data_IF_562656316728
#
_entry.id   IF_562656316728
#
_cell.length_a   1.000
_cell.length_b   1.000
_cell.length_c   1.000
_cell.angle_alpha   90.00
_cell.angle_beta   90.00
_cell.angle_gamma   90.00
#
_symmetry.space_group_name_H-M   'P 1'
#
loop_
_entity.id
_entity.type
_entity.pdbx_description
1 polymer ?
#
# COMPACT_ATOMS: atom_id res chain seq x y z
N UNK A 1 24.02 42.84 36.25
CA UNK A 1 23.18 41.89 35.20
C UNK A 1 23.65 40.45 35.04
N UNK A 2 24.82 40.47 34.54
CA UNK A 2 26.15 39.70 34.07
C UNK A 2 25.76 37.99 35.23
N UNK A 3 25.57 38.32 36.39
CA UNK A 3 25.17 37.54 37.35
C UNK A 3 23.86 36.55 37.59
N UNK A 4 22.58 37.33 36.95
CA UNK A 4 21.67 37.02 37.07
C UNK A 4 21.54 35.93 35.47
N UNK A 5 22.02 36.66 34.34
CA UNK A 5 22.11 36.02 33.40
C UNK A 5 23.08 34.49 33.48
N UNK A 6 23.93 34.41 34.02
CA UNK A 6 24.23 32.92 34.45
C UNK A 6 23.86 31.87 35.06
N UNK A 7 22.84 32.62 36.17
CA UNK A 7 21.80 31.85 36.69
C UNK A 7 20.68 31.31 36.06
N UNK A 8 20.03 31.78 34.94
CA UNK A 8 18.95 31.93 34.12
C UNK A 8 19.79 30.99 32.83
N UNK A 9 21.22 30.66 32.14
CA UNK A 9 21.24 29.71 31.96
C UNK A 9 22.00 28.30 32.66
N UNK A 10 22.25 28.42 33.41
CA UNK A 10 22.26 27.31 34.44
C UNK A 10 20.97 26.46 34.59
N UNK A 11 19.77 27.58 34.54
CA UNK A 11 18.64 26.46 35.20
C UNK A 11 17.87 26.22 33.69
N UNK A 12 18.03 27.17 32.77
CA UNK A 12 17.69 26.61 31.22
C UNK A 12 18.54 25.45 30.94
N UNK A 13 19.63 25.35 31.46
CA UNK A 13 20.30 23.99 30.74
C UNK A 13 19.69 22.42 31.30
N UNK A 14 19.46 22.53 32.51
CA UNK A 14 18.61 20.82 32.66
C UNK A 14 17.42 20.93 31.67
N UNK A 15 16.36 21.97 31.85
CA UNK A 15 15.20 22.16 30.86
C UNK A 15 15.34 21.53 29.18
N UNK A 16 16.47 22.56 28.48
CA UNK A 16 17.18 22.13 27.13
C UNK A 16 17.48 20.91 27.11
N UNK A 17 18.23 20.07 28.14
CA UNK A 17 18.70 18.93 28.42
C UNK A 17 17.46 17.40 28.18
N UNK A 18 16.59 17.63 28.89
CA UNK A 18 15.43 17.08 29.08
C UNK A 18 14.34 16.75 27.86
N UNK A 19 14.34 18.32 27.20
CA UNK A 19 13.57 18.73 26.17
C UNK A 19 14.52 18.08 24.93
N UNK A 20 16.03 18.02 24.77
CA UNK A 20 16.17 17.23 24.07
C UNK A 20 16.51 15.53 23.59
N UNK A 21 16.31 15.33 25.31
CA UNK A 21 16.57 13.95 25.42
C UNK A 21 14.82 13.11 24.95
N UNK A 22 13.51 13.90 25.86
CA UNK A 22 12.59 13.36 25.52
C UNK A 22 11.71 13.83 24.27
N UNK A 23 12.39 14.81 23.21
CA UNK A 23 11.91 14.83 21.80
C UNK A 23 13.35 14.62 20.61
N UNK A 24 14.30 15.15 19.77
CA UNK A 24 15.20 14.57 19.33
C UNK A 24 15.78 13.23 19.37
N UNK A 25 16.28 13.49 21.67
CA UNK A 25 17.04 12.15 21.72
C UNK A 25 16.15 10.96 21.46
N UNK A 26 14.83 10.51 21.43
CA UNK A 26 14.32 9.22 21.87
C UNK A 26 13.96 9.23 20.03
N UNK A 27 13.97 10.10 19.40
CA UNK A 27 13.35 10.09 17.59
C UNK A 27 14.67 9.39 16.99
N UNK A 28 16.24 9.94 17.90
CA UNK A 28 17.19 9.08 17.23
C UNK A 28 17.52 7.56 17.53
N UNK A 29 16.80 7.17 18.73
CA UNK A 29 17.02 6.03 19.43
C UNK A 29 16.22 5.07 18.55
N UNK A 30 15.03 5.67 18.14
CA UNK A 30 13.75 5.28 17.55
C UNK A 30 14.00 4.85 16.02
N UNK A 31 14.82 5.50 15.16
CA UNK A 31 15.50 5.34 14.16
C UNK A 31 16.33 4.02 14.30
N UNK A 32 17.17 4.46 15.04
CA UNK A 32 18.25 2.69 15.06
C UNK A 32 17.82 1.71 15.32
N UNK A 33 16.86 1.46 16.31
CA UNK A 33 15.98 0.60 16.43
C UNK A 33 14.92 0.02 15.06
N UNK A 34 14.59 1.05 14.25
CA UNK A 34 13.88 0.67 12.98
C UNK A 34 14.68 0.09 12.17
N UNK A 35 16.05 0.48 11.59
CA UNK A 35 16.95 0.17 10.71
C UNK A 35 17.63 -1.37 11.32
N UNK A 36 17.08 -1.74 12.64
CA UNK A 36 17.99 -3.18 13.05
C UNK A 36 16.78 -4.08 12.19
N UNK A 37 15.78 -3.86 12.80
CA UNK A 37 14.48 -3.92 12.03
C UNK A 37 14.34 -3.96 10.49
N UNK A 38 14.53 -2.76 9.80
CA UNK A 38 14.27 -3.55 8.55
C UNK A 38 15.72 -4.43 7.65
N UNK A 39 16.59 -4.01 8.39
CA UNK A 39 17.78 -4.98 7.96
C UNK A 39 17.41 -6.28 8.57
N UNK A 40 16.82 -6.82 9.48
CA UNK A 40 16.27 -8.33 9.69
C UNK A 40 15.45 -8.52 8.38
N UNK A 41 14.39 -7.77 8.25
CA UNK A 41 13.80 -7.88 7.31
C UNK A 41 14.11 -8.37 6.11
N UNK A 42 15.38 -7.53 5.22
CA UNK A 42 15.71 -7.87 4.49
C UNK A 42 16.46 -8.64 4.25
N UNK A 43 17.09 -9.27 5.34
CA UNK A 43 18.24 -11.08 5.57
C UNK A 43 16.51 -11.73 5.37
N UNK A 44 15.97 -11.70 6.25
CA UNK A 44 14.72 -12.67 6.00
C UNK A 44 13.77 -12.73 4.15
N UNK A 45 14.17 -11.46 3.94
CA UNK A 45 13.50 -11.70 1.95
C UNK A 45 14.72 -12.32 1.32
N UNK A 46 15.72 -11.93 1.91
CA UNK A 46 16.84 -12.79 0.97
C UNK A 46 16.36 -14.19 1.43
N UNK A 47 16.74 -14.84 2.70
CA UNK A 47 16.23 -16.27 2.94
C UNK A 47 14.88 -16.89 2.23
N UNK A 48 13.98 -16.07 1.75
CA UNK A 48 12.56 -16.73 1.49
C UNK A 48 11.75 -16.92 3.02
N UNK A 49 12.36 -15.59 4.20
CA UNK A 49 11.60 -16.31 5.22
C UNK A 49 10.31 -15.26 5.28
N UNK A 50 9.05 -15.29 4.45
CA UNK A 50 8.36 -13.97 4.49
C UNK A 50 7.71 -13.90 5.34
N UNK A 51 7.20 -14.39 6.24
CA UNK A 51 6.49 -14.18 7.36
C UNK A 51 7.63 -13.38 8.60
N UNK A 52 8.72 -13.80 9.02
CA UNK A 52 9.73 -13.41 9.78
C UNK A 52 9.98 -12.11 8.90
N UNK A 53 9.98 -11.77 7.12
CA UNK A 53 10.31 -10.66 7.30
C UNK A 53 9.08 -9.59 7.08
N UNK A 54 7.98 -9.86 7.15
CA UNK A 54 7.08 -9.10 7.47
C UNK A 54 6.32 -8.81 9.18
N UNK A 55 6.79 -9.51 9.93
CA UNK A 55 7.02 -9.23 11.44
C UNK A 55 8.35 -8.09 11.61
N UNK A 56 9.33 -8.42 11.31
CA UNK A 56 10.06 -7.37 11.08
C UNK A 56 10.10 -5.84 10.54
N UNK A 57 9.34 -5.75 9.29
CA UNK A 57 8.53 -4.49 8.64
C UNK A 57 8.03 -4.00 9.88
N UNK A 58 7.05 -5.00 10.64
CA UNK A 58 5.20 -4.27 11.59
C UNK A 58 6.81 -4.00 12.55
N UNK A 59 7.34 -4.65 12.90
CA UNK A 59 8.89 -3.65 13.90
C UNK A 59 9.45 -2.49 13.40
N UNK A 60 9.87 -2.59 12.49
CA UNK A 60 10.64 -1.02 11.77
C UNK A 60 9.38 0.12 11.82
N UNK A 61 7.82 -0.12 11.10
CA UNK A 61 7.07 0.19 11.27
C UNK A 61 6.24 1.11 12.31
N UNK A 62 6.60 0.43 13.56
CA UNK A 62 6.17 0.79 15.02
C UNK A 62 7.04 1.23 15.98
N UNK A 63 8.45 1.08 15.44
CA UNK A 63 10.02 1.80 15.48
C UNK A 63 9.83 3.57 15.27
N UNK A 64 9.55 3.47 13.55
CA UNK A 64 9.96 4.56 12.79
C UNK A 64 8.93 5.95 13.18
N UNK A 65 9.34 7.35 13.78
CA UNK A 65 8.14 8.06 13.54
C UNK A 65 7.80 8.63 12.72
N UNK A 66 6.25 9.14 13.39
CA UNK A 66 5.28 9.59 12.20
C UNK A 66 5.83 10.25 11.41
N UNK A 67 6.56 11.36 11.35
CA UNK A 67 7.36 12.31 10.85
C UNK A 67 8.36 12.24 9.51
N UNK A 68 8.29 10.72 9.72
CA UNK A 68 9.08 9.98 8.31
C UNK A 68 8.40 9.43 7.43
N UNK A 69 7.26 10.04 6.55
CA UNK A 69 6.06 9.65 6.25
C UNK A 69 6.64 8.98 4.94
N UNK A 70 7.78 9.32 4.13
CA UNK A 70 8.03 8.80 3.15
C UNK A 70 9.10 7.55 2.79
N UNK A 71 9.94 7.25 4.29
CA UNK A 71 10.18 5.95 4.99
C UNK A 71 9.05 5.28 5.33
N UNK A 72 8.61 5.29 5.86
CA UNK A 72 7.24 4.76 6.48
C UNK A 72 6.96 4.33 4.98
N UNK A 73 6.10 5.03 4.00
CA UNK A 73 5.44 4.24 2.90
C UNK A 73 6.30 3.22 2.00
N UNK A 74 7.41 3.37 2.54
CA UNK A 74 8.43 2.19 1.54
C UNK A 74 8.19 1.12 2.03
N UNK A 75 8.49 1.13 3.50
CA UNK A 75 8.36 0.10 4.35
C UNK A 75 7.38 -1.02 4.21
N UNK A 76 5.76 0.44 4.21
CA UNK A 76 4.47 0.19 3.94
C UNK A 76 4.73 -1.02 2.65
N UNK A 77 5.19 -0.41 1.41
CA UNK A 77 5.02 -1.28 0.30
C UNK A 77 6.14 -2.69 0.35
N UNK A 78 7.25 -2.76 1.12
CA UNK A 78 8.12 -3.59 1.11
C UNK A 78 7.37 -4.90 2.06
N UNK A 79 6.50 -4.70 3.17
CA UNK A 79 5.55 -5.13 3.27
C UNK A 79 4.97 -5.92 2.66
N UNK A 80 4.23 -4.81 2.49
CA UNK A 80 2.68 -5.24 1.11
C UNK A 80 3.03 -6.45 0.09
N UNK A 81 4.54 -6.18 -0.71
CA UNK A 81 5.13 -7.28 -1.31
C UNK A 81 5.07 -8.36 -0.69
N UNK A 82 5.64 -8.61 0.31
CA UNK A 82 6.19 -9.95 1.46
C UNK A 82 4.74 -10.56 1.60
N UNK A 83 3.71 -9.99 1.92
CA UNK A 83 2.40 -10.03 2.11
C UNK A 83 2.09 -11.18 0.93
N UNK A 84 2.34 -10.74 -0.33
CA UNK A 84 2.19 -11.76 -1.88
C UNK A 84 2.35 -13.34 -1.56
N UNK A 85 3.61 -13.02 -0.62
CA UNK A 85 4.14 -14.65 -0.96
C UNK A 85 4.09 -15.35 0.42
N UNK A 86 2.61 -15.00 1.15
CA UNK A 86 2.32 -16.13 2.27
C UNK A 86 1.04 -16.29 2.66
N UNK A 87 0.14 -16.20 1.31
CA UNK A 87 -1.21 -16.06 0.93
C UNK A 87 -2.16 -15.11 1.36
N UNK A 88 -1.32 -13.78 1.50
CA UNK A 88 -1.82 -12.48 2.29
C UNK A 88 -2.35 -11.43 0.43
N UNK A 89 -2.69 -12.41 -0.38
CA UNK A 89 -2.37 -11.59 -1.82
C UNK A 89 -3.65 -10.39 -1.35
N UNK A 90 -5.02 -10.63 -1.43
CA UNK A 90 -6.19 -9.64 -1.35
C UNK A 90 -5.54 -8.96 -0.09
N UNK A 91 -5.28 -9.15 0.81
CA UNK A 91 -4.90 -8.02 1.83
C UNK A 91 -3.74 -7.48 1.43
N UNK A 92 -2.64 -7.34 0.79
CA UNK A 92 -1.56 -6.98 0.39
C UNK A 92 -2.10 -6.12 -0.46
N UNK A 93 -2.83 -6.81 -1.67
CA UNK A 93 -3.47 -5.79 -2.90
C UNK A 93 -4.44 -4.29 -2.12
N UNK A 94 -5.25 -4.23 -1.32
CA UNK A 94 -5.75 -3.30 -0.22
C UNK A 94 -5.01 -2.36 0.56
N UNK A 95 -3.90 -3.45 0.74
CA UNK A 95 -2.65 -2.28 1.63
C UNK A 95 -2.08 -1.20 0.34
N UNK A 96 -2.04 -2.06 -0.72
CA UNK A 96 -1.00 -1.09 -1.92
C UNK A 96 -2.11 -0.45 -2.44
N UNK A 97 -3.52 -0.41 -2.33
CA UNK A 97 -4.64 0.65 -3.03
C UNK A 97 -4.96 2.01 -2.06
N UNK A 98 -4.43 1.15 -0.65
CA UNK A 98 -4.45 2.53 0.34
C UNK A 98 -2.99 3.39 0.31
N UNK A 99 -2.33 3.27 -0.02
CA UNK A 99 -0.87 3.42 -0.21
C UNK A 99 -0.95 4.26 -1.25
N UNK A 100 -1.24 3.83 -2.75
CA UNK A 100 -1.39 4.30 -3.79
C UNK A 100 -2.25 6.04 -3.18
N UNK A 101 -3.05 5.80 -2.78
CA UNK A 101 -4.12 7.22 -2.40
C UNK A 101 -3.22 7.94 -1.50
N UNK A 102 -2.27 7.58 -0.42
CA UNK A 102 -1.29 8.08 0.43
C UNK A 102 -0.21 9.23 -0.60
N UNK A 103 0.55 8.21 -1.27
CA UNK A 103 1.56 8.62 -2.14
C UNK A 103 1.46 9.44 -3.09
N UNK A 104 0.08 9.45 -4.03
CA UNK A 104 -0.40 10.15 -4.98
C UNK A 104 -0.91 11.56 -4.53
N UNK A 105 -1.36 11.74 -3.02
CA UNK A 105 -1.30 13.07 -2.48
C UNK A 105 0.76 13.64 -2.49
N UNK A 106 1.67 12.95 -2.54
CA UNK A 106 2.71 13.20 -2.08
C UNK A 106 3.15 13.67 -3.32
N UNK A 107 4.91 14.25 -2.91
CA UNK A 107 5.66 14.51 -3.79
C UNK A 107 6.49 13.73 -4.49
N UNK A 108 6.67 12.43 -3.68
CA UNK A 108 7.47 11.28 -4.51
C UNK A 108 7.10 10.52 -5.45
N UNK A 109 7.49 10.95 -6.69
CA UNK A 109 6.53 10.18 -7.57
C UNK A 109 7.15 9.27 -7.97
N UNK A 110 8.57 8.64 -7.91
CA UNK A 110 9.34 7.65 -7.76
C UNK A 110 8.60 6.11 -6.68
N UNK A 111 8.66 6.68 -6.06
CA UNK A 111 7.51 5.99 -4.87
C UNK A 111 6.05 5.52 -5.26
N UNK A 112 5.39 6.88 -5.63
CA UNK A 112 3.80 6.24 -5.87
C UNK A 112 4.30 5.72 -7.34
N UNK A 113 4.96 5.53 -8.70
CA UNK A 113 5.34 4.55 -10.06
C UNK A 113 5.54 3.26 -9.01
N UNK A 114 6.21 2.99 -8.11
CA UNK A 114 6.44 1.60 -7.55
C UNK A 114 5.19 1.02 -7.01
N UNK A 115 4.87 1.73 -6.06
CA UNK A 115 3.52 1.45 -5.71
C UNK A 115 2.32 0.90 -6.67
N UNK A 116 2.48 1.74 -7.82
CA UNK A 116 1.21 1.31 -9.08
C UNK A 116 1.69 0.10 -9.34
N UNK A 117 2.86 0.14 -9.69
CA UNK A 117 3.68 -1.31 -10.20
C UNK A 117 3.15 -2.64 -9.41
N UNK A 118 3.69 -2.55 -8.21
CA UNK A 118 3.50 -3.57 -7.59
C UNK A 118 1.70 -3.83 -7.29
N UNK A 119 1.23 -2.74 -6.63
CA UNK A 119 -0.58 -3.05 -6.80
C UNK A 119 -0.89 -3.58 -8.67
N UNK A 120 -0.29 -3.57 -9.43
CA UNK A 120 -0.85 -3.88 -10.96
C UNK A 120 -0.15 -4.78 -11.06
N UNK A 121 0.81 -5.64 -10.24
CA UNK A 121 1.13 -7.07 -10.42
C UNK A 121 0.29 -7.92 -9.12
N UNK A 122 -0.02 -7.40 -8.43
CA UNK A 122 -1.02 -7.97 -6.81
C UNK A 122 -2.57 -8.42 -7.79
N UNK A 123 -3.34 -6.81 -8.71
CA UNK A 123 -4.16 -7.39 -9.28
C UNK A 123 -4.38 -8.23 -10.87
N UNK A 124 -2.82 -8.40 -11.20
CA UNK A 124 -2.65 -9.31 -12.23
C UNK A 124 -2.71 -10.73 -11.65
N UNK A 125 -1.86 -11.24 -10.17
CA UNK A 125 -2.19 -11.99 -10.02
C UNK A 125 -4.02 -12.71 -8.76
N UNK A 126 -4.24 -11.89 -8.59
CA UNK A 126 -5.43 -11.64 -8.10
C UNK A 126 -6.41 -12.25 -9.21
N UNK A 127 -6.16 -11.64 -10.22
CA UNK A 127 -7.10 -12.02 -12.03
C UNK A 127 -7.31 -13.37 -11.74
N UNK A 128 -5.71 -13.83 -11.72
CA UNK A 128 -5.44 -14.96 -12.55
C UNK A 128 -5.70 -15.90 -11.63
N UNK A 129 -5.97 -16.17 -10.22
CA UNK A 129 -6.34 -16.54 -9.23
C UNK A 129 -7.58 -17.15 -8.94
N UNK A 130 -8.58 -15.66 -9.19
CA UNK A 130 -9.77 -15.92 -9.32
C UNK A 130 -10.44 -16.98 -10.87
N UNK A 131 -9.75 -16.66 -12.02
CA UNK A 131 -9.93 -17.14 -12.80
C UNK A 131 -10.06 -18.69 -12.43
N UNK A 132 -8.95 -19.11 -11.76
CA UNK A 132 -8.68 -20.58 -11.47
C UNK A 132 -9.38 -21.26 -10.54
N UNK A 133 -10.12 -20.03 -9.44
CA UNK A 133 -11.31 -20.30 -8.72
C UNK A 133 -12.51 -20.18 -9.24
N UNK A 134 -12.57 -20.12 -10.73
CA UNK A 134 -14.07 -20.19 -11.05
C UNK A 134 -15.37 -19.11 -11.11
N UNK A 135 -14.33 -17.94 -10.74
CA UNK A 135 -14.87 -16.54 -10.59
C UNK A 135 -15.89 -16.25 -11.69
N UNK A 136 -16.94 -15.39 -11.57
CA UNK A 136 -17.41 -15.04 -12.77
C UNK A 136 -16.95 -13.92 -13.66
N UNK A 137 -17.20 -14.04 -14.67
CA UNK A 137 -15.93 -12.85 -15.92
C UNK A 137 -15.70 -11.37 -15.26
N UNK A 138 -17.35 -11.40 -14.72
CA UNK A 138 -17.02 -9.55 -13.93
C UNK A 138 -16.40 -9.10 -12.73
N UNK A 139 -15.78 -10.56 -12.06
CA UNK A 139 -15.42 -10.57 -11.26
C UNK A 139 -14.13 -10.64 -10.99
N UNK A 140 -13.66 -11.69 -11.89
CA UNK A 140 -11.69 -11.37 -12.13
C UNK A 140 -11.86 -10.30 -13.10
N UNK A 141 -12.36 -9.89 -14.17
CA UNK A 141 -12.23 -8.87 -15.22
C UNK A 141 -11.61 -7.31 -14.35
N UNK A 142 -12.34 -7.11 -13.52
CA UNK A 142 -12.45 -5.83 -12.75
C UNK A 142 -11.05 -5.56 -12.47
N UNK A 143 -9.97 -6.36 -11.47
CA UNK A 143 -8.64 -6.22 -10.76
C UNK A 143 -7.74 -6.20 -12.23
N UNK A 144 -8.23 -7.01 -12.89
CA UNK A 144 -7.32 -7.44 -14.50
C UNK A 144 -7.74 -5.90 -15.25
N UNK A 145 -8.36 -4.85 -15.29
CA UNK A 145 -8.99 -3.69 -15.56
C UNK A 145 -7.92 -2.96 -15.05
N UNK A 146 -7.88 -2.92 -13.74
CA UNK A 146 -7.03 -1.80 -12.94
C UNK A 146 -5.49 -1.89 -13.22
N UNK A 147 -5.33 -3.20 -13.51
CA UNK A 147 -4.08 -3.76 -13.75
C UNK A 147 -3.52 -2.95 -14.96
N UNK A 148 -4.28 -3.42 -16.31
CA UNK A 148 -4.02 -2.74 -17.01
C UNK A 148 -3.89 -1.00 -17.36
N UNK A 149 -5.11 -0.52 -16.56
CA UNK A 149 -4.79 1.06 -16.68
C UNK A 149 -3.23 1.64 -15.65
N UNK A 150 -2.98 0.63 -14.76
CA UNK A 150 -1.77 0.90 -14.18
C UNK A 150 -0.47 1.21 -14.94
N UNK A 151 -0.53 -0.06 -15.67
CA UNK A 151 0.48 -0.57 -16.61
C UNK A 151 0.50 0.54 -17.30
N UNK A 152 -0.01 0.39 -18.04
CA UNK A 152 -0.71 1.49 -19.22
C UNK A 152 -0.11 2.94 -18.65
N UNK A 153 -0.59 3.80 -17.85
CA UNK A 153 0.05 5.01 -17.53
C UNK A 153 1.41 4.62 -17.32
N UNK A 154 1.99 3.66 -16.74
CA UNK A 154 3.34 3.74 -16.34
C UNK A 154 4.21 3.69 -17.36
N UNK A 155 3.73 2.88 -18.06
CA UNK A 155 4.76 2.72 -19.67
C UNK A 155 4.31 4.43 -20.42
N UNK A 156 3.41 5.08 -20.39
CA UNK A 156 3.38 6.28 -21.10
C UNK A 156 3.90 7.13 -20.33
N UNK A 157 3.71 7.18 -19.33
CA UNK A 157 5.33 7.99 -18.57
C UNK A 157 6.31 8.23 -18.15
N UNK A 158 7.34 7.04 -18.36
CA UNK A 158 8.14 6.19 -19.00
C UNK A 158 8.78 6.15 -20.03
N UNK A 159 8.02 6.35 -20.82
CA UNK A 159 8.26 6.81 -22.36
C UNK A 159 8.99 7.50 -22.40
N UNK A 160 8.90 8.64 -21.54
CA UNK A 160 9.14 10.22 -21.86
C UNK A 160 10.58 10.16 -20.98
N UNK A 161 10.59 9.26 -19.96
CA UNK A 161 12.39 9.39 -19.66
C UNK A 161 13.10 8.28 -19.53
N UNK A 162 12.82 6.70 -19.76
CA UNK A 162 13.15 5.70 -19.79
C UNK A 162 12.79 4.80 -20.24
N UNK A 163 13.38 4.43 -21.17
CA UNK A 163 13.26 3.67 -22.84
C UNK A 163 12.50 1.98 -22.11
N UNK A 164 13.89 1.44 -21.39
CA UNK A 164 14.09 0.21 -20.83
C UNK A 164 12.50 -0.31 -19.91
N UNK A 165 12.22 1.13 -19.00
CA UNK A 165 11.11 0.60 -18.40
C UNK A 165 10.10 0.71 -18.69
N UNK A 166 9.92 2.02 -19.86
CA UNK A 166 8.87 1.81 -20.81
C UNK A 166 8.19 0.39 -21.06
N UNK A 167 9.78 -0.18 -21.99
CA UNK A 167 9.35 -1.86 -22.05
C UNK A 167 8.76 -2.26 -21.41
N UNK A 168 9.50 -2.21 -20.40
CA UNK A 168 9.37 -3.32 -19.19
C UNK A 168 7.36 -3.39 -18.59
N UNK A 169 7.10 -2.09 -18.84
CA UNK A 169 5.56 -1.66 -18.09
C UNK A 169 5.03 -2.13 -19.54
N UNK A 170 4.99 -1.90 -20.72
CA UNK A 170 4.79 -2.48 -21.86
C UNK A 170 4.46 -3.80 -22.03
N UNK A 171 5.54 -4.99 -21.92
CA UNK A 171 5.63 -6.47 -21.46
C UNK A 171 4.37 -6.90 -20.35
N UNK A 172 4.34 -5.93 -19.21
CA UNK A 172 3.91 -5.86 -18.34
C UNK A 172 1.97 -5.74 -18.82
N UNK A 173 1.92 -4.93 -19.81
CA UNK A 173 0.60 -4.47 -20.22
C UNK A 173 -0.19 -5.41 -20.85
N UNK A 174 0.49 -6.26 -21.65
CA UNK A 174 0.67 -7.41 -22.55
C UNK A 174 0.08 -8.58 -21.97
N UNK A 175 1.13 -8.74 -21.02
CA UNK A 175 1.23 -10.07 -20.06
C UNK A 175 -1.11 -10.06 -19.87
N UNK A 176 -1.12 -8.59 -18.99
CA UNK A 176 -2.75 -8.48 -18.02
C UNK A 176 -3.52 -9.24 -19.51
N UNK A 177 -2.99 -8.16 -21.04
CA UNK A 177 -4.32 -8.34 -21.78
C UNK A 177 -4.11 -10.02 -22.51
N UNK A 178 -3.26 -10.40 -22.32
CA UNK A 178 -3.09 -11.56 -22.50
C UNK A 178 -4.51 -12.31 -21.79
N UNK A 179 -3.40 -12.55 -20.59
CA UNK A 179 -4.35 -12.92 -19.31
C UNK A 179 -6.03 -12.83 -19.64
N UNK A 180 -6.32 -11.15 -19.83
CA UNK A 180 -7.93 -11.50 -20.13
C UNK A 180 -8.36 -11.90 -21.30
N UNK A 181 -7.50 -12.14 -22.14
CA UNK A 181 -7.96 -13.11 -23.84
C UNK A 181 -8.21 -14.44 -23.83
N UNK A 182 -6.84 -14.86 -22.84
CA UNK A 182 -7.03 -16.78 -22.42
C UNK A 182 -7.97 -17.25 -22.46
N UNK A 183 -8.29 -18.35 -22.48
CA UNK A 183 -9.59 -19.08 -22.34
C UNK A 183 -9.26 -19.69 -20.41
N UNK A 184 -9.54 -20.83 -20.29
CA UNK A 184 -10.00 -20.87 -19.00
C UNK A 184 -9.09 -22.71 -19.06
N UNK A 185 -8.83 -23.32 -20.32
CA UNK A 185 -7.89 -23.91 -20.18
C UNK A 185 -6.69 -23.77 -20.17
N UNK A 186 -6.01 -22.74 -21.25
CA UNK A 186 -5.11 -22.26 -21.06
C UNK A 186 -4.25 -21.82 -19.99
N UNK A 187 -5.14 -21.44 -18.97
CA UNK A 187 -4.76 -20.46 -17.80
C UNK A 187 -4.68 -21.63 -16.88
N UNK A 188 -5.21 -22.86 -17.10
CA UNK A 188 -5.22 -23.60 -15.91
C UNK A 188 -3.81 -24.64 -16.63
N UNK A 189 -3.49 -24.64 -17.86
CA UNK A 189 -2.45 -25.34 -18.17
C UNK A 189 -0.90 -24.46 -17.99
N UNK A 190 -0.96 -23.59 -17.76
CA UNK A 190 0.01 -22.64 -17.22
C UNK A 190 0.42 -23.09 -15.90
N UNK A 191 1.49 -22.87 -15.28
CA UNK A 191 2.53 -22.92 -14.30
C UNK A 191 2.16 -21.95 -13.24
N UNK A 192 1.79 -22.22 -11.74
CA UNK A 192 1.14 -21.30 -10.60
C UNK A 192 2.49 -20.49 -10.56
N UNK A 193 2.42 -19.11 -10.52
CA UNK A 193 3.38 -18.49 -10.05
C UNK A 193 3.85 -18.58 -8.78
N UNK A 194 5.08 -18.67 -8.16
CA UNK A 194 5.29 -18.77 -6.54
C UNK A 194 4.31 -17.79 -5.85
N UNK A 195 4.10 -16.41 -6.34
CA UNK A 195 3.35 -15.82 -5.57
C UNK A 195 2.46 -16.05 -5.20
N UNK A 196 1.68 -17.22 -6.14
CA UNK A 196 0.20 -17.34 -5.94
C UNK A 196 -0.06 -19.16 -4.85
N UNK A 197 1.25 -19.71 -5.33
CA UNK A 197 0.60 -21.26 -4.26
C UNK A 197 0.25 -20.90 -2.66
N UNK A 198 0.23 -20.21 -1.88
CA UNK A 198 -0.13 -20.05 -0.96
C UNK A 198 -1.42 -19.24 -0.75
N UNK A 199 -1.79 -18.83 -1.79
CA UNK A 199 -3.26 -18.28 -1.91
C UNK A 199 -4.50 -18.80 -2.41
N UNK A 200 -5.46 -19.22 -1.03
CA UNK A 200 -6.38 -19.80 -1.40
C UNK A 200 -7.52 -18.87 -1.19
N UNK A 201 -9.08 -19.30 -1.51
CA UNK A 201 -10.32 -18.37 -1.43
C UNK A 201 -10.00 -17.28 -1.78
N UNK A 202 -9.61 -16.24 -3.08
CA UNK A 202 -9.11 -15.37 -3.22
C UNK A 202 -10.53 -14.69 -3.57
N UNK A 203 -11.49 -15.46 -3.89
CA UNK A 203 -12.31 -14.81 -4.30
C UNK A 203 -13.48 -14.49 -3.21
N UNK A 204 -13.46 -14.85 -2.48
CA UNK A 204 -14.18 -15.10 -1.13
C UNK A 204 -13.42 -13.83 0.21
N UNK A 205 -12.03 -14.16 -0.13
CA UNK A 205 -11.49 -12.94 0.43
C UNK A 205 -11.95 -11.25 -0.08
N UNK A 206 -11.91 -11.15 -1.32
CA UNK A 206 -11.90 -10.36 -2.67
C UNK A 206 -13.44 -9.45 -2.14
N UNK A 207 -14.20 -10.61 -1.96
CA UNK A 207 -15.74 -9.77 -2.30
C UNK A 207 -15.88 -9.66 -0.57
N UNK A 208 -15.86 -10.13 0.89
CA UNK A 208 -15.61 -9.61 2.28
C UNK A 208 -15.09 -9.04 2.27
N UNK A 209 -13.91 -8.35 1.63
CA UNK A 209 -12.89 -6.81 1.53
C UNK A 209 -13.39 -5.79 0.58
N UNK A 210 -14.63 -5.82 -0.10
CA UNK A 210 -15.75 -4.80 -0.76
C UNK A 210 -16.49 -4.78 -0.06
N UNK A 211 -17.41 -5.95 0.70
CA UNK A 211 -18.32 -5.69 1.87
C UNK A 211 -17.70 -4.85 2.89
N UNK A 212 -16.44 -4.98 3.20
CA UNK A 212 -16.25 -4.11 4.67
C UNK A 212 -15.88 -2.61 4.23
N UNK A 213 -15.29 -2.38 2.93
CA UNK A 213 -15.15 -0.90 2.67
C UNK A 213 -16.22 -0.32 1.79
N UNK A 214 -17.27 -0.92 1.86
CA UNK A 214 -18.81 -0.19 1.47
C UNK A 214 -18.81 1.07 2.86
N UNK A 215 -19.20 2.05 2.69
CA UNK A 215 -19.61 2.97 3.56
C UNK A 215 -21.28 2.26 4.13
N UNK A 216 -20.76 2.29 5.77
CA UNK A 216 -22.30 1.78 6.43
C UNK A 216 -23.24 2.44 5.91
N UNK A 217 -24.16 1.94 5.35
CA UNK A 217 -25.41 3.19 5.68
C UNK A 217 -25.73 3.44 7.01
N UNK A 218 -24.96 4.94 6.80
CA UNK A 218 -25.21 6.15 7.87
C UNK A 218 -27.01 5.99 7.26
N UNK A 219 -27.61 5.65 8.45
CA UNK A 219 -29.01 6.00 8.64
C UNK A 219 -29.21 7.26 7.84
N UNK A 220 -30.01 7.90 7.03
CA UNK A 220 -29.78 9.24 6.22
C UNK A 220 -30.62 9.84 7.57
N UNK A 221 -29.77 11.00 7.90
CA UNK A 221 -30.21 11.98 8.84
C UNK A 221 -31.37 12.82 8.04
N UNK A 222 -32.79 12.56 8.20
CA UNK A 222 -33.71 12.96 8.04
C UNK A 222 -33.51 14.24 7.86
N UNK A 223 -33.52 15.69 6.82
CA UNK A 223 -33.24 16.90 6.51
C UNK A 223 -34.57 17.58 7.34
N UNK A 224 -34.23 18.40 8.33
CA UNK A 224 -35.48 19.29 9.10
C UNK A 224 -35.37 20.43 8.16
N UNK A 225 -35.28 20.21 6.81
CA UNK A 225 -35.62 21.71 5.71
C UNK A 225 -37.53 21.20 5.15
N UNK A 226 -38.01 20.99 6.66
CA UNK A 226 -39.64 21.17 6.20
C UNK A 226 -39.75 22.16 4.95
N UNK A 227 -40.13 21.97 3.98
CA UNK A 227 -40.89 23.45 3.65
C UNK A 227 -41.98 23.88 3.65
N UNK A 228 -41.81 25.24 4.36
CA UNK A 228 -42.85 26.12 4.67
C UNK A 228 -43.62 26.47 3.47
N UNK A 229 -44.50 25.82 2.99
CA UNK A 229 -45.63 26.48 1.83
C UNK A 229 -45.77 27.08 1.80
N UNK A 230 -46.11 28.43 1.99
CA UNK A 230 -46.81 29.66 2.11
C UNK A 230 -47.97 29.85 1.63
N UNK A 231 -48.79 29.41 2.22
CA UNK A 231 -50.40 29.96 1.89
C UNK A 231 -50.57 31.30 1.32
N UNK A 232 -50.84 31.12 -0.14
CA UNK A 232 -51.12 32.50 -0.95
C UNK A 232 -52.66 32.79 -0.62
N UNK A 233 -53.26 33.98 -0.44
CA UNK A 233 -53.93 34.58 0.48
C UNK A 233 -54.74 35.14 -0.84
N UNK A 234 -56.35 34.98 -0.89
CA UNK A 234 -57.30 34.87 -1.64
C UNK A 234 -57.51 36.13 -2.37
#
# INVERSE_FOLDING_TARGET
MKKNLLIFLWALAPVALLAFHFGPGQAGLAREEAKTSIQAALDFEAGEQWQQAIDSYNDALAALPDSETAKRHQLQLARANARTHVGELPEAMLAMEHLLDETAKGSDKALEKKVRSSLANAQYHIGWLMRLELAEKKEWMEPLDKARQNFRLLAEESAKTDAKASKDHQENLEAVVRLARMDLSDVQALPLPKKCQGNKNVCSKCRGQKKSNKPKDMKKKEDARGASVGKRPD
#
